data_IF_888600480731
#
_entry.id   IF_888600480731
#
_cell.length_a   1.000
_cell.length_b   1.000
_cell.length_c   1.000
_cell.angle_alpha   90.00
_cell.angle_beta   90.00
_cell.angle_gamma   90.00
#
_symmetry.space_group_name_H-M   'P 1'
#
loop_
_entity.id
_entity.type
_entity.pdbx_description
1 polymer ?
#
# COMPACT_ATOMS: atom_id res chain seq x y z
N UNK A 1 -25.65 4.98 19.51
CA UNK A 1 -24.28 5.02 19.30
C UNK A 1 -23.20 3.78 19.73
N UNK A 2 -23.11 2.77 19.23
CA UNK A 2 -21.96 1.81 19.25
C UNK A 2 -20.41 2.24 19.00
N UNK A 3 -19.95 1.87 20.21
CA UNK A 3 -18.49 2.49 20.19
C UNK A 3 -17.37 1.29 19.23
N UNK A 4 -16.77 1.35 18.04
CA UNK A 4 -16.13 0.75 17.36
C UNK A 4 -15.13 -0.25 18.29
N UNK A 5 -15.09 -1.44 18.53
CA UNK A 5 -13.81 -2.56 19.29
C UNK A 5 -13.21 -2.49 18.46
N UNK A 6 -12.16 -1.79 19.31
CA UNK A 6 -10.48 -2.31 18.92
C UNK A 6 -10.14 -3.88 19.37
N UNK A 7 -10.08 -4.58 18.63
CA UNK A 7 -9.64 -5.89 19.08
C UNK A 7 -8.13 -6.75 19.38
N UNK A 8 -7.27 -6.49 20.07
CA UNK A 8 -6.15 -6.90 20.24
C UNK A 8 -6.17 -8.94 20.25
N UNK A 9 -5.38 -8.88 19.17
CA UNK A 9 -5.17 -10.55 18.92
C UNK A 9 -3.27 -10.53 19.37
N UNK A 10 -2.94 -11.33 20.36
CA UNK A 10 -1.73 -11.49 20.49
C UNK A 10 -0.59 -12.80 19.65
N UNK A 11 0.33 -13.05 19.70
CA UNK A 11 0.84 -13.26 18.36
C UNK A 11 1.02 -14.65 18.70
N UNK A 12 1.04 -16.04 18.14
CA UNK A 12 1.16 -17.28 18.94
C UNK A 12 2.77 -17.30 18.84
N UNK A 13 3.64 -17.95 19.75
CA UNK A 13 4.73 -17.91 19.93
C UNK A 13 5.37 -18.17 21.23
N UNK A 14 5.62 -19.40 21.57
CA UNK A 14 5.85 -19.40 22.98
C UNK A 14 4.87 -20.26 23.80
N UNK A 15 4.77 -21.65 24.03
CA UNK A 15 3.63 -22.22 24.55
C UNK A 15 3.75 -22.18 25.79
N UNK A 16 2.12 -22.88 26.92
CA UNK A 16 2.23 -23.92 27.83
C UNK A 16 0.86 -24.16 27.83
N UNK A 17 0.86 -25.67 28.20
CA UNK A 17 -0.16 -26.27 27.87
C UNK A 17 -1.38 -26.47 28.84
N UNK A 18 -2.55 -25.77 28.89
CA UNK A 18 -3.18 -26.75 29.75
C UNK A 18 -4.77 -26.58 29.03
N UNK A 19 -5.39 -27.89 29.10
CA UNK A 19 -6.50 -28.54 28.58
C UNK A 19 -7.66 -27.95 28.94
N UNK A 20 -8.98 -27.72 28.39
CA UNK A 20 -10.44 -28.20 28.58
C UNK A 20 -10.91 -28.32 27.26
N UNK A 21 -11.43 -29.35 27.02
CA UNK A 21 -12.78 -29.29 26.03
C UNK A 21 -13.83 -29.11 26.41
N UNK A 22 -14.56 -28.55 25.54
CA UNK A 22 -16.06 -28.72 25.62
C UNK A 22 -16.88 -28.57 24.09
N UNK A 23 -17.27 -29.40 24.14
CA UNK A 23 -18.04 -29.74 22.81
C UNK A 23 -19.66 -29.24 23.31
N UNK A 24 -20.03 -27.89 22.71
CA UNK A 24 -21.74 -28.00 22.50
C UNK A 24 -22.42 -27.35 21.59
N UNK A 25 -23.25 -27.56 21.20
CA UNK A 25 -23.84 -27.96 19.78
C UNK A 25 -24.80 -26.67 19.76
N UNK A 26 -25.53 -26.52 18.64
CA UNK A 26 -26.45 -25.02 18.47
C UNK A 26 -26.27 -24.04 18.35
N UNK A 27 -26.92 -23.52 17.00
CA UNK A 27 -27.15 -22.29 16.40
C UNK A 27 -27.23 -21.11 17.26
N UNK A 28 -26.42 -19.68 16.94
CA UNK A 28 -26.66 -19.08 17.06
C UNK A 28 -26.15 -17.99 15.90
N UNK A 29 -27.57 -17.51 15.90
CA UNK A 29 -27.87 -16.06 14.72
C UNK A 29 -27.33 -14.81 15.25
N UNK A 30 -26.40 -14.74 14.73
CA UNK A 30 -25.15 -13.67 14.69
C UNK A 30 -25.56 -12.54 14.38
N UNK A 31 -26.44 -11.99 15.09
CA UNK A 31 -26.83 -10.48 14.68
C UNK A 31 -25.34 -9.31 14.91
N UNK A 32 -24.54 -9.45 14.26
CA UNK A 32 -22.71 -9.55 14.67
C UNK A 32 -22.88 -8.04 13.70
N UNK A 33 -22.78 -6.63 14.42
CA UNK A 33 -22.13 -5.71 13.41
C UNK A 33 -21.35 -5.75 12.87
N UNK A 34 -21.72 -5.75 11.25
CA UNK A 34 -21.07 -5.88 10.13
C UNK A 34 -20.10 -4.55 9.53
N UNK A 35 -20.18 -3.86 10.78
CA UNK A 35 -19.13 -2.43 10.41
C UNK A 35 -17.99 -2.70 10.16
N UNK A 36 -16.63 -1.79 10.05
CA UNK A 36 -15.26 -2.42 9.83
C UNK A 36 -14.79 -2.42 11.28
N UNK A 37 -14.17 -3.49 11.37
CA UNK A 37 -13.45 -3.58 12.65
C UNK A 37 -12.24 -3.43 12.78
N UNK A 38 -11.73 -2.68 13.70
CA UNK A 38 -10.10 -2.57 13.46
C UNK A 38 -9.18 -3.78 15.00
N UNK A 39 -8.42 -4.25 14.03
CA UNK A 39 -7.95 -5.42 14.09
C UNK A 39 -6.20 -4.58 14.76
N UNK A 40 -5.70 -4.89 15.90
CA UNK A 40 -4.01 -4.35 16.17
C UNK A 40 -3.47 -5.71 16.84
N UNK A 41 -1.95 -5.79 15.62
CA UNK A 41 -1.14 -6.74 16.06
C UNK A 41 -0.18 -6.20 16.25
N UNK A 42 0.77 -6.51 17.53
CA UNK A 42 1.59 -6.02 17.94
C UNK A 42 3.15 -7.19 18.06
N UNK A 43 4.34 -6.63 17.83
CA UNK A 43 5.63 -7.64 18.37
C UNK A 43 5.86 -7.86 19.77
N UNK A 44 5.76 -8.70 20.28
CA UNK A 44 6.22 -8.33 21.85
C UNK A 44 7.18 -8.48 22.16
N UNK A 45 8.25 -7.48 22.00
CA UNK A 45 9.58 -7.61 22.10
C UNK A 45 10.08 -5.90 22.44
N UNK A 46 9.39 -5.35 23.13
CA UNK A 46 9.85 -4.60 23.86
C UNK A 46 9.39 -3.97 25.62
N UNK A 47 11.08 -4.81 26.14
CA UNK A 47 10.78 -4.44 27.82
C UNK A 47 10.27 -2.90 28.28
N UNK A 48 9.74 -2.80 28.95
CA UNK A 48 8.53 -1.78 29.22
C UNK A 48 9.82 -1.01 30.66
N UNK A 49 9.47 0.50 29.97
CA UNK A 49 9.24 1.13 31.53
C UNK A 49 8.70 2.33 31.44
N UNK A 50 7.50 1.93 31.97
CA UNK A 50 6.33 3.70 32.76
C UNK A 50 7.26 4.56 33.65
N UNK A 51 7.53 5.99 33.18
CA UNK A 51 7.97 7.45 34.17
C UNK A 51 7.60 8.10 33.55
N UNK A 52 6.27 9.09 33.37
CA UNK A 52 5.85 10.04 34.66
C UNK A 52 6.76 11.48 34.68
N UNK A 53 6.02 12.42 34.67
CA UNK A 53 6.80 13.94 34.13
C UNK A 53 7.45 14.38 35.94
N UNK A 54 8.27 15.27 34.95
CA UNK A 54 9.65 15.98 36.47
C UNK A 54 10.15 16.54 35.41
N UNK A 55 9.98 18.10 35.16
CA UNK A 55 11.11 18.87 34.69
C UNK A 55 12.62 18.79 35.12
N UNK A 56 13.36 19.57 34.82
CA UNK A 56 14.85 19.63 35.08
C UNK A 56 16.32 19.73 34.34
N UNK A 57 16.62 21.14 34.22
CA UNK A 57 18.07 21.18 33.83
C UNK A 57 18.73 20.56 34.55
N UNK A 58 19.76 19.91 33.22
CA UNK A 58 21.02 19.70 33.42
C UNK A 58 21.67 18.75 32.55
N UNK A 59 22.40 19.35 31.72
CA UNK A 59 24.49 18.50 31.71
C UNK A 59 23.97 17.63 30.45
N UNK A 60 24.56 18.41 29.21
CA UNK A 60 25.18 17.27 27.88
C UNK A 60 26.40 16.60 28.45
N UNK A 61 26.11 15.45 28.69
CA UNK A 61 26.72 14.41 28.82
C UNK A 61 26.25 12.75 28.76
N UNK A 62 25.60 12.88 28.51
CA UNK A 62 24.29 11.58 27.66
C UNK A 62 24.19 11.02 26.77
N UNK A 63 24.61 12.40 25.94
CA UNK A 63 24.58 12.09 24.42
C UNK A 63 25.52 11.17 23.67
N UNK A 64 26.46 10.53 24.04
CA UNK A 64 27.63 10.02 23.54
C UNK A 64 27.58 8.81 23.42
N UNK A 65 27.23 8.33 24.72
CA UNK A 65 26.59 6.74 25.21
C UNK A 65 25.28 6.40 24.66
N UNK A 66 24.82 7.14 24.64
CA UNK A 66 23.17 7.15 23.91
C UNK A 66 23.27 7.07 22.44
N UNK A 67 24.41 8.08 21.85
CA UNK A 67 24.20 7.29 20.37
C UNK A 67 25.27 6.54 19.74
N UNK A 68 26.54 5.85 21.00
CA UNK A 68 27.16 4.76 20.54
C UNK A 68 25.91 3.81 20.74
N UNK A 69 25.28 3.28 21.71
CA UNK A 69 24.25 2.22 22.07
C UNK A 69 23.04 2.19 20.72
N UNK A 70 22.55 3.32 20.12
CA UNK A 70 22.16 3.55 19.10
C UNK A 70 22.31 3.24 18.00
N UNK A 71 23.79 3.16 17.82
CA UNK A 71 24.79 3.47 16.82
C UNK A 71 24.82 1.28 16.73
N UNK A 72 25.85 0.94 17.96
CA UNK A 72 25.26 -0.73 18.29
C UNK A 72 24.13 -1.72 17.77
N UNK A 73 22.47 -0.67 18.25
CA UNK A 73 21.78 -1.72 18.21
C UNK A 73 21.39 -1.18 16.56
N UNK A 74 21.43 -0.42 15.90
CA UNK A 74 20.44 0.02 14.99
C UNK A 74 22.08 -0.65 13.86
N UNK A 75 22.76 -1.47 14.13
CA UNK A 75 24.06 -2.14 13.24
C UNK A 75 25.08 -1.49 12.46
N UNK A 76 25.27 -0.04 12.49
CA UNK A 76 25.70 1.16 12.01
C UNK A 76 27.02 1.20 12.20
N UNK A 77 27.35 0.59 13.47
CA UNK A 77 28.73 0.40 14.05
C UNK A 77 28.97 -1.06 13.45
N UNK A 78 28.55 -1.71 13.44
CA UNK A 78 29.02 -3.16 13.03
C UNK A 78 29.54 -3.14 11.65
N UNK A 79 28.61 -2.59 10.61
CA UNK A 79 28.50 -2.21 9.13
C UNK A 79 30.17 -1.55 9.06
N UNK A 80 29.90 -0.27 9.77
CA UNK A 80 31.31 0.67 9.89
C UNK A 80 32.85 -0.07 9.97
N UNK A 81 32.94 -0.80 11.08
CA UNK A 81 33.96 -1.81 11.43
C UNK A 81 34.33 -3.38 10.37
N UNK A 82 32.96 -3.56 9.93
CA UNK A 82 32.90 -4.57 9.35
C UNK A 82 34.07 -3.97 7.71
N UNK A 83 33.18 -3.01 7.00
CA UNK A 83 33.94 -2.43 6.11
C UNK A 83 35.61 -2.43 5.53
N UNK A 84 35.53 -1.42 7.28
CA UNK A 84 36.92 -1.51 7.13
C UNK A 84 38.14 -2.18 7.10
N UNK A 85 37.49 -3.85 8.17
CA UNK A 85 38.41 -4.65 8.12
C UNK A 85 38.51 -5.22 6.93
N UNK A 86 37.19 -5.80 6.19
CA UNK A 86 36.65 -6.60 4.76
C UNK A 86 37.75 -5.73 3.56
N UNK A 87 37.92 -4.49 3.61
CA UNK A 87 38.39 -3.45 2.50
C UNK A 87 40.38 -3.47 3.11
N UNK A 88 40.80 -3.25 4.46
CA UNK A 88 41.96 -3.48 4.95
C UNK A 88 42.80 -4.77 4.45
N UNK A 89 42.39 -5.69 5.05
CA UNK A 89 42.93 -7.18 5.01
C UNK A 89 42.33 -7.82 3.96
N UNK A 90 41.40 -7.45 2.85
CA UNK A 90 41.17 -7.50 1.26
C UNK A 90 42.56 -7.19 0.54
N UNK A 91 42.59 -6.71 0.81
CA UNK A 91 43.31 -5.55 -0.03
C UNK A 91 45.24 -6.13 0.37
N UNK A 92 45.33 -6.58 1.46
CA UNK A 92 46.46 -7.03 2.11
C UNK A 92 46.89 -9.23 1.82
N UNK A 93 45.38 -9.78 1.89
CA UNK A 93 45.43 -10.99 0.81
C UNK A 93 45.53 -11.16 0.01
N UNK A 94 44.82 -10.35 -0.87
CA UNK A 94 45.26 -10.19 -2.79
C UNK A 94 46.70 -10.29 -2.98
N UNK A 95 47.35 -8.78 -1.99
CA UNK A 95 48.85 -8.61 -2.29
C UNK A 95 49.66 -10.09 -1.73
N UNK A 96 49.16 -10.19 -0.70
CA UNK A 96 50.29 -11.88 -0.32
C UNK A 96 50.14 -12.82 -1.42
N UNK A 97 49.37 -13.15 -2.30
CA UNK A 97 48.84 -13.99 -3.09
C UNK A 97 49.54 -13.38 -4.77
N UNK A 98 49.60 -12.20 -4.98
CA UNK A 98 50.56 -11.95 -6.06
C UNK A 98 52.07 -11.87 -5.91
N UNK A 99 52.63 -11.88 -4.87
CA UNK A 99 53.98 -11.59 -4.04
C UNK A 99 54.44 -13.12 -3.78
N UNK A 100 53.33 -13.99 -3.68
CA UNK A 100 54.24 -15.18 -3.43
C UNK A 100 54.59 -15.86 -1.45
N UNK A 101 54.10 -14.74 -0.76
CA UNK A 101 54.23 -14.93 0.49
C UNK A 101 53.16 -15.96 0.93
N UNK A 102 53.74 -17.17 1.41
CA UNK A 102 53.04 -17.95 2.68
C UNK A 102 52.78 -17.61 3.85
N UNK A 103 53.85 -17.02 4.99
CA UNK A 103 53.92 -16.73 5.66
C UNK A 103 52.60 -15.80 6.42
N UNK A 104 51.43 -15.69 7.21
CA UNK A 104 50.34 -14.67 7.42
C UNK A 104 49.16 -14.45 6.77
N UNK A 105 49.13 -14.93 5.74
CA UNK A 105 48.25 -14.92 4.44
C UNK A 105 46.69 -15.15 4.83
N UNK A 106 46.85 -16.44 5.93
CA UNK A 106 45.54 -16.82 6.57
C UNK A 106 45.26 -16.18 7.61
N UNK A 107 46.21 -15.18 8.04
CA UNK A 107 45.47 -14.21 9.15
C UNK A 107 44.64 -12.97 8.25
N UNK A 108 45.12 -12.54 6.90
CA UNK A 108 44.24 -11.51 6.35
C UNK A 108 42.99 -12.24 6.10
N UNK A 109 43.05 -13.55 5.73
CA UNK A 109 41.86 -14.10 5.13
C UNK A 109 41.28 -14.06 6.19
N UNK A 110 41.23 -14.51 7.46
CA UNK A 110 40.46 -14.80 8.60
C UNK A 110 40.10 -13.16 8.79
N UNK A 111 40.89 -12.13 8.70
CA UNK A 111 40.73 -10.43 8.85
C UNK A 111 39.29 -10.44 8.38
N UNK A 112 39.53 -10.54 6.83
CA UNK A 112 38.10 -10.14 5.51
C UNK A 112 37.11 -11.21 6.01
N UNK A 113 37.59 -12.27 6.20
CA UNK A 113 36.21 -13.49 6.90
C UNK A 113 35.14 -12.05 8.02
N UNK A 114 35.90 -12.22 9.41
CA UNK A 114 35.95 -11.41 10.19
C UNK A 114 34.67 -10.04 9.51
N UNK A 115 35.46 -9.35 8.81
CA UNK A 115 34.69 -8.09 8.27
C UNK A 115 33.82 -8.33 7.28
N UNK A 116 33.70 -9.17 6.62
CA UNK A 116 32.57 -9.48 5.69
C UNK A 116 31.02 -10.31 6.92
N UNK A 117 31.79 -11.06 7.81
CA UNK A 117 30.63 -11.36 8.76
C UNK A 117 29.57 -9.70 9.97
N UNK A 118 30.78 -9.21 9.90
CA UNK A 118 30.44 -8.31 10.90
C UNK A 118 29.14 -7.03 10.14
N UNK A 119 29.93 -7.11 8.14
CA UNK A 119 28.92 -6.53 7.45
C UNK A 119 27.33 -7.20 7.49
N UNK A 120 27.32 -8.60 7.06
CA UNK A 120 26.35 -9.09 7.11
C UNK A 120 25.18 -8.69 8.41
N UNK A 121 26.05 -8.94 9.58
CA UNK A 121 25.24 -8.69 10.80
C UNK A 121 25.00 -7.67 10.72
N UNK A 122 25.63 -6.61 10.65
CA UNK A 122 25.38 -5.18 10.26
C UNK A 122 23.98 -4.86 9.81
N UNK A 123 23.99 -5.33 8.65
CA UNK A 123 23.12 -5.07 7.65
C UNK A 123 21.53 -6.06 8.01
N UNK A 124 21.96 -6.77 8.69
CA UNK A 124 20.96 -7.85 9.36
C UNK A 124 20.13 -7.04 10.68
N UNK A 125 20.90 -6.47 11.14
CA UNK A 125 20.48 -5.15 12.82
C UNK A 125 19.91 -4.13 11.96
N UNK A 126 20.32 -3.44 10.79
CA UNK A 126 19.93 -2.35 10.74
C UNK A 126 18.49 -2.61 9.92
N UNK A 127 18.48 -3.80 9.40
CA UNK A 127 16.70 -4.22 8.46
C UNK A 127 16.32 -4.34 9.51
N UNK A 128 16.30 -4.71 10.66
CA UNK A 128 15.51 -5.18 11.86
C UNK A 128 15.09 -3.88 13.15
N UNK A 129 15.71 -2.80 12.88
CA UNK A 129 16.12 -1.77 12.74
C UNK A 129 14.90 -0.71 12.23
N UNK A 130 15.24 -0.89 10.93
CA UNK A 130 14.26 -0.47 9.92
C UNK A 130 12.66 -1.11 9.98
N UNK A 131 12.93 -2.21 10.52
CA UNK A 131 11.61 -3.17 10.76
C UNK A 131 10.46 -2.34 12.47
N UNK A 132 11.60 -2.11 13.02
CA UNK A 132 10.93 -1.67 14.59
C UNK A 132 10.04 -0.51 14.16
N UNK A 133 10.73 0.51 13.17
CA UNK A 133 9.92 1.58 12.97
C UNK A 133 8.74 2.25 11.81
N UNK A 134 8.76 0.80 11.54
CA UNK A 134 7.21 0.95 10.54
C UNK A 134 5.92 0.30 10.98
N UNK A 135 4.64 0.72 10.40
CA UNK A 135 3.29 0.25 10.60
C UNK A 135 2.87 0.04 9.23
N UNK A 136 2.29 -1.67 9.27
CA UNK A 136 1.25 -1.69 8.36
C UNK A 136 -0.12 -1.53 8.46
N UNK A 137 -0.60 -0.82 7.19
CA UNK A 137 -2.26 -1.46 7.79
C UNK A 137 -2.50 -2.30 6.33
N UNK A 138 -3.16 -3.16 6.79
CA UNK A 138 -3.84 -4.11 5.52
C UNK A 138 -5.80 -3.43 5.73
N UNK A 139 -5.74 -3.05 4.41
CA UNK A 139 -7.10 -2.74 4.27
C UNK A 139 -8.40 -3.56 3.42
N UNK A 140 -9.22 -4.44 3.48
CA UNK A 140 -9.82 -5.07 2.66
C UNK A 140 -11.15 -4.47 2.89
N UNK A 141 -11.61 -4.93 1.24
CA UNK A 141 -13.03 -5.06 0.87
C UNK A 141 -13.42 -6.28 0.27
N UNK A 142 -14.36 -7.01 1.03
CA UNK A 142 -14.29 -8.25 0.42
C UNK A 142 -15.59 -8.65 -0.08
N UNK A 143 -15.51 -8.72 -1.72
CA UNK A 143 -16.37 -8.90 -2.41
C UNK A 143 -16.64 -10.19 -2.85
N UNK A 144 -17.98 -10.47 -2.38
CA UNK A 144 -18.85 -11.66 -1.88
C UNK A 144 -19.16 -12.32 -3.32
N UNK A 145 -19.07 -11.79 -4.46
CA UNK A 145 -19.69 -11.74 -6.02
C UNK A 145 -18.41 -12.69 -6.34
N UNK A 146 -17.07 -12.11 -6.00
CA UNK A 146 -16.02 -12.49 -6.13
C UNK A 146 -15.20 -13.88 -5.56
N UNK A 147 -16.44 -14.37 -4.69
CA UNK A 147 -16.30 -15.50 -3.73
C UNK A 147 -15.03 -14.71 -2.27
N UNK A 148 -16.05 -15.06 -1.38
CA UNK A 148 -15.18 -15.05 0.30
C UNK A 148 -14.25 -15.21 0.88
N UNK A 149 -13.96 -16.86 0.10
CA UNK A 149 -12.96 -17.91 0.08
C UNK A 149 -11.52 -17.06 0.03
N UNK A 150 -11.70 -16.70 -1.02
CA UNK A 150 -10.40 -15.78 -2.08
C UNK A 150 -10.51 -14.39 -1.80
N UNK A 151 -11.52 -13.74 -1.37
CA UNK A 151 -11.23 -12.42 -0.57
C UNK A 151 -10.42 -12.77 0.90
N UNK A 152 -10.76 -13.59 1.90
CA UNK A 152 -9.96 -13.86 2.96
C UNK A 152 -8.96 -14.44 3.02
N UNK A 153 -8.63 -15.19 1.55
CA UNK A 153 -7.27 -15.59 1.42
C UNK A 153 -6.24 -14.66 1.31
N UNK A 154 -6.59 -13.62 0.05
CA UNK A 154 -5.90 -12.41 0.14
C UNK A 154 -5.66 -11.50 1.17
N UNK A 155 -6.81 -11.47 2.48
CA UNK A 155 -6.32 -10.37 3.39
C UNK A 155 -5.34 -11.09 4.38
N UNK A 156 -5.61 -12.64 4.74
CA UNK A 156 -4.07 -13.46 5.28
C UNK A 156 -3.58 -13.13 5.02
N UNK A 157 -3.09 -13.23 3.59
CA UNK A 157 -1.57 -12.99 3.02
C UNK A 157 -0.90 -11.56 2.94
N UNK A 158 -2.24 -10.41 3.21
CA UNK A 158 -1.46 -9.23 3.31
C UNK A 158 -1.37 -9.23 4.82
N UNK A 159 -1.69 -9.76 5.39
CA UNK A 159 -1.81 -9.71 7.37
C UNK A 159 -0.53 -10.47 7.81
N UNK A 160 0.19 -11.41 6.46
CA UNK A 160 0.90 -12.30 7.00
C UNK A 160 2.34 -11.51 6.80
N UNK A 161 2.14 -10.73 5.20
CA UNK A 161 3.22 -10.32 4.58
C UNK A 161 3.59 -9.35 5.88
N UNK A 162 2.41 -8.32 6.14
CA UNK A 162 2.55 -6.93 6.92
C UNK A 162 3.24 -7.34 8.16
N UNK A 163 2.60 -8.82 8.52
CA UNK A 163 3.39 -8.84 10.33
C UNK A 163 4.49 -8.88 9.78
N UNK A 164 4.97 -9.94 8.76
CA UNK A 164 6.78 -10.30 8.90
C UNK A 164 8.22 -9.03 8.07
N UNK A 165 6.97 -7.87 7.89
CA UNK A 165 7.86 -6.91 7.43
C UNK A 165 8.06 -5.56 8.63
N UNK A 166 6.38 -5.70 9.38
CA UNK A 166 6.06 -4.31 10.05
C UNK A 166 6.06 -4.35 11.74
N UNK A 167 6.85 -3.55 12.23
CA UNK A 167 6.75 -3.88 13.62
C UNK A 167 5.38 -3.94 14.63
N UNK A 168 4.48 -2.85 14.17
CA UNK A 168 2.96 -2.91 13.85
C UNK A 168 1.95 -3.45 12.77
N UNK A 169 1.22 -4.36 12.75
CA UNK A 169 -0.41 -4.21 11.84
C UNK A 169 -1.02 -4.13 12.48
N UNK A 170 -1.81 -3.16 11.58
CA UNK A 170 -3.29 -2.78 11.91
C UNK A 170 -3.81 -3.32 10.73
N UNK A 171 -5.12 -4.33 10.70
CA UNK A 171 -6.26 -4.87 9.55
C UNK A 171 -7.22 -4.04 10.20
N UNK A 172 -7.98 -3.35 9.12
CA UNK A 172 -9.55 -2.95 8.78
C UNK A 172 -10.11 -3.49 8.00
N UNK A 173 -11.52 -4.02 7.74
CA UNK A 173 -12.52 -4.86 6.75
C UNK A 173 -13.73 -4.90 7.08
N UNK A 174 -14.27 -4.56 5.63
CA UNK A 174 -15.67 -4.69 5.36
C UNK A 174 -15.98 -5.53 4.25
N UNK A 175 -17.51 -6.34 4.65
CA UNK A 175 -18.13 -7.37 3.93
C UNK A 175 -18.80 -6.06 2.90
N UNK A 176 -18.65 -6.53 1.79
CA UNK A 176 -19.53 -6.14 0.74
C UNK A 176 -20.89 -6.76 0.46
N UNK A 177 -21.98 -6.02 0.13
CA UNK A 177 -23.10 -6.39 0.60
C UNK A 177 -23.83 -7.34 -1.30
N UNK A 178 -23.39 -6.23 -2.72
CA UNK A 178 -23.61 -6.52 -3.89
C UNK A 178 -24.74 -5.19 -4.13
N UNK A 179 -25.09 -4.67 -3.04
CA UNK A 179 -26.13 -3.21 -3.04
C UNK A 179 -25.05 -2.57 -3.37
N UNK A 180 -24.72 -1.54 -4.16
CA UNK A 180 -23.83 -0.71 -4.35
C UNK A 180 -24.09 0.56 -3.40
N UNK A 181 -25.60 0.84 -2.86
CA UNK A 181 -25.93 2.02 -2.40
C UNK A 181 -25.55 1.50 -0.98
N UNK A 182 -25.51 0.56 -0.49
CA UNK A 182 -25.35 0.35 0.89
C UNK A 182 -23.42 0.25 1.10
N UNK A 183 -23.31 -0.26 -0.03
CA UNK A 183 -21.47 -0.82 -0.34
C UNK A 183 -20.53 0.80 -0.42
N UNK A 184 -21.43 1.37 -0.60
CA UNK A 184 -20.79 3.14 -0.96
C UNK A 184 -20.26 3.67 0.57
N UNK A 185 -21.56 3.45 1.45
CA UNK A 185 -21.41 3.65 2.62
C UNK A 185 -20.64 2.70 3.61
N UNK A 186 -20.29 1.41 3.28
CA UNK A 186 -19.57 1.05 3.73
C UNK A 186 -17.98 0.79 3.47
N UNK A 187 -17.81 1.37 2.13
CA UNK A 187 -16.30 2.38 1.53
C UNK A 187 -16.23 3.58 2.25
N UNK A 188 -16.85 3.92 2.45
CA UNK A 188 -16.85 5.05 3.14
C UNK A 188 -16.46 5.09 4.59
N UNK A 189 -17.21 4.53 5.42
CA UNK A 189 -16.69 4.18 6.76
C UNK A 189 -15.51 3.06 7.11
N UNK A 190 -15.23 2.56 5.73
CA UNK A 190 -13.77 1.76 5.57
C UNK A 190 -12.53 3.06 5.36
N UNK A 191 -12.85 3.89 4.81
CA UNK A 191 -11.90 4.81 4.52
C UNK A 191 -11.47 5.98 6.10
N UNK A 192 -12.76 5.74 6.48
CA UNK A 192 -12.89 6.63 7.92
C UNK A 192 -11.89 5.78 8.65
N UNK A 193 -12.11 4.76 9.03
CA UNK A 193 -11.76 3.79 9.93
C UNK A 193 -10.21 3.36 9.22
N UNK A 194 -9.84 3.95 8.25
CA UNK A 194 -8.16 3.71 7.73
C UNK A 194 -7.69 4.96 8.16
N UNK A 195 -8.22 6.17 8.04
CA UNK A 195 -7.85 7.02 8.70
C UNK A 195 -7.54 7.68 10.15
N UNK A 196 -8.34 6.70 10.92
CA UNK A 196 -8.34 6.36 12.28
C UNK A 196 -7.05 5.71 12.50
N UNK A 197 -6.83 4.83 11.79
CA UNK A 197 -5.79 3.42 11.97
C UNK A 197 -3.99 4.39 11.70
N UNK A 198 -4.53 5.55 10.59
CA UNK A 198 -2.82 6.25 9.98
C UNK A 198 -2.57 7.15 11.28
N UNK A 199 -3.93 7.79 12.41
CA UNK A 199 -3.78 8.67 13.48
C UNK A 199 -3.13 7.76 14.34
N UNK A 200 -3.63 6.04 14.50
CA UNK A 200 -2.93 5.49 15.48
C UNK A 200 -1.55 5.12 15.03
N UNK A 201 -1.11 5.08 14.24
CA UNK A 201 -0.01 4.11 13.69
C UNK A 201 0.78 5.86 13.93
N UNK A 202 0.56 7.16 14.25
CA UNK A 202 1.18 8.33 14.42
C UNK A 202 1.37 8.07 16.44
N UNK A 203 0.60 7.83 16.84
CA UNK A 203 1.02 7.53 18.03
C UNK A 203 1.42 6.12 18.41
N UNK A 204 1.52 5.14 18.08
CA UNK A 204 2.03 3.92 18.33
C UNK A 204 3.83 4.09 18.13
N UNK A 205 4.00 4.63 16.90
CA UNK A 205 4.96 4.53 16.27
C UNK A 205 5.54 6.24 16.43
N UNK A 206 6.03 7.09 17.00
CA UNK A 206 6.22 8.64 16.62
C UNK A 206 7.42 8.80 16.13
N UNK A 207 8.27 7.45 15.48
CA UNK A 207 9.75 7.72 14.95
C UNK A 207 9.23 7.05 13.10
N UNK A 208 7.98 6.59 12.71
CA UNK A 208 7.48 6.48 11.61
C UNK A 208 7.26 7.36 10.88
N UNK A 209 8.46 7.72 10.27
CA UNK A 209 8.65 8.41 9.11
C UNK A 209 7.48 8.16 7.47
N UNK A 210 6.90 6.75 7.86
CA UNK A 210 6.13 6.50 6.64
C UNK A 210 5.03 5.29 7.07
N UNK A 211 3.98 5.06 6.91
CA UNK A 211 2.94 4.08 6.87
C UNK A 211 2.69 3.05 5.42
N UNK A 212 2.70 1.87 5.73
CA UNK A 212 2.94 0.89 4.12
C UNK A 212 1.29 0.34 4.52
N UNK A 213 0.72 1.04 3.05
CA UNK A 213 -0.93 0.86 3.17
C UNK A 213 -0.77 -0.70 1.92
N UNK A 214 -1.63 -1.88 2.58
CA UNK A 214 -1.43 -2.85 1.16
C UNK A 214 -2.72 -2.80 1.33
N UNK A 215 -4.10 -2.86 0.26
CA UNK A 215 -4.95 -2.80 -0.28
C UNK A 215 -5.01 -3.84 -0.80
N UNK A 216 -6.24 -4.60 -0.17
CA UNK A 216 -7.42 -5.81 -0.63
C UNK A 216 -8.63 -5.89 -1.14
N UNK A 217 -9.15 -4.72 -2.43
CA UNK A 217 -10.45 -4.68 -2.52
C UNK A 217 -10.56 -4.76 -4.23
N UNK A 218 -11.58 -4.55 -4.16
CA UNK A 218 -11.61 -4.42 -5.83
C UNK A 218 -10.90 -2.95 -6.66
N UNK A 219 -10.90 -3.25 -7.95
CA UNK A 219 -10.63 -2.22 -8.68
C UNK A 219 -10.72 -0.56 -8.24
N UNK A 220 -12.51 -0.52 -8.65
CA UNK A 220 -13.41 0.40 -8.75
C UNK A 220 -13.34 0.74 -7.43
N UNK A 221 -13.63 0.34 -6.10
CA UNK A 221 -14.14 0.68 -4.48
C UNK A 221 -12.40 1.40 -4.53
N UNK A 222 -11.45 0.64 -4.98
CA UNK A 222 -10.00 1.36 -4.47
C UNK A 222 -10.05 2.84 -4.44
N UNK A 223 -10.06 2.98 -6.02
CA UNK A 223 -10.55 4.35 -6.41
C UNK A 223 -11.24 5.12 -5.78
N UNK A 224 -12.57 5.02 -5.40
CA UNK A 224 -13.24 5.78 -4.74
C UNK A 224 -12.61 6.09 -3.20
N UNK A 225 -12.10 4.75 -2.87
CA UNK A 225 -11.63 4.43 -1.44
C UNK A 225 -10.41 5.92 -1.22
N UNK A 226 -9.28 5.70 -2.27
CA UNK A 226 -8.68 6.38 -2.58
C UNK A 226 -9.12 7.84 -2.18
N UNK A 227 -9.69 8.35 -3.54
CA UNK A 227 -10.31 9.75 -3.01
C UNK A 227 -11.31 10.25 -1.61
N UNK A 228 -11.77 9.17 -1.16
CA UNK A 228 -12.06 9.65 0.18
C UNK A 228 -11.24 9.71 1.17
N UNK A 229 -9.91 9.00 1.03
CA UNK A 229 -8.41 8.87 2.15
C UNK A 229 -7.96 10.22 1.55
N UNK A 230 -7.58 10.62 0.18
CA UNK A 230 -7.00 11.88 0.00
C UNK A 230 -5.74 11.43 0.20
N UNK A 231 -4.62 12.67 -0.48
CA UNK A 231 -2.93 12.83 -0.32
C UNK A 231 -2.82 13.43 0.52
N UNK A 232 -3.04 13.91 1.42
CA UNK A 232 -2.59 15.26 2.60
C UNK A 232 -2.89 14.65 3.60
N UNK A 233 -1.72 13.91 3.89
CA UNK A 233 -1.25 13.20 5.05
C UNK A 233 -0.25 13.35 5.43
N UNK A 234 0.26 13.84 7.10
CA UNK A 234 1.12 14.17 7.93
C UNK A 234 2.49 12.91 7.55
N UNK A 235 2.05 11.54 7.44
CA UNK A 235 3.40 10.83 7.24
C UNK A 235 3.43 10.24 5.57
N UNK A 236 4.54 9.85 4.99
CA UNK A 236 3.99 9.32 3.99
C UNK A 236 3.57 7.89 3.54
N UNK A 237 2.75 7.67 2.90
CA UNK A 237 1.19 6.40 3.43
C UNK A 237 2.04 5.85 1.77
N UNK A 238 2.75 5.05 1.74
CA UNK A 238 3.05 3.75 0.70
C UNK A 238 2.02 3.08 0.48
N UNK A 239 1.76 2.89 -0.70
CA UNK A 239 0.60 1.80 -1.19
C UNK A 239 1.16 0.63 -1.70
N UNK A 240 1.06 -0.71 -1.01
CA UNK A 240 1.82 -1.92 -2.26
C UNK A 240 1.16 -2.63 -2.73
N UNK A 241 1.80 -2.76 -3.79
CA UNK A 241 1.01 -3.69 -4.87
C UNK A 241 1.78 -5.32 -4.63
N UNK A 242 0.18 -6.11 -4.69
CA UNK A 242 0.88 -8.04 -5.21
C UNK A 242 1.48 -7.81 -6.40
N UNK A 243 2.84 -9.11 -6.39
CA UNK A 243 3.69 -8.96 -7.49
C UNK A 243 2.76 -9.66 -8.47
N UNK A 244 3.12 -9.84 -9.27
CA UNK A 244 2.67 -11.18 -10.59
C UNK A 244 3.45 -12.12 -10.55
N UNK A 245 2.30 -13.28 -10.74
CA UNK A 245 3.53 -14.57 -11.11
C UNK A 245 3.80 -15.33 -9.43
N UNK A 246 3.30 -15.07 -8.56
CA UNK A 246 3.94 -15.50 -6.68
C UNK A 246 5.62 -14.94 -6.89
N UNK A 247 5.80 -13.48 -7.45
CA UNK A 247 6.96 -12.69 -7.20
C UNK A 247 7.59 -12.99 -5.59
N UNK A 248 8.57 -12.83 -5.39
CA UNK A 248 9.10 -12.80 -3.80
C UNK A 248 9.77 -11.42 -3.70
N UNK A 249 9.83 -10.78 -2.69
CA UNK A 249 8.53 -10.62 -1.70
C UNK A 249 7.18 -10.93 -2.59
N UNK A 250 6.10 -11.13 -1.66
CA UNK A 250 4.72 -11.14 -2.64
C UNK A 250 4.34 -9.90 -2.36
N UNK A 251 4.67 -9.05 -1.83
CA UNK A 251 3.98 -7.40 -2.11
C UNK A 251 5.22 -6.21 -2.41
N UNK A 252 5.39 -5.36 -2.68
CA UNK A 252 6.15 -4.37 -3.25
C UNK A 252 5.87 -2.94 -2.99
N UNK A 253 5.95 -2.19 -2.52
CA UNK A 253 5.96 -0.23 -2.54
C UNK A 253 6.02 0.14 -3.61
N UNK A 254 4.64 -0.23 -4.10
CA UNK A 254 4.22 0.40 -5.46
C UNK A 254 4.56 2.06 -5.77
N UNK A 255 3.36 2.46 -4.97
CA UNK A 255 3.72 4.13 -4.89
C UNK A 255 3.31 4.69 -3.78
N UNK A 256 3.17 6.22 -3.60
CA UNK A 256 2.75 6.93 -2.09
C UNK A 256 1.53 7.33 -2.65
N UNK A 257 1.10 7.72 -1.20
CA UNK A 257 -1.07 8.97 -1.74
C UNK A 257 -0.28 10.38 -2.17
N UNK A 258 0.88 10.55 -1.65
CA UNK A 258 1.31 11.78 -1.53
C UNK A 258 1.76 12.06 -3.49
N UNK A 259 1.23 12.95 -3.71
CA UNK A 259 2.32 13.47 -5.20
C UNK A 259 3.87 13.55 -5.03
N UNK A 260 4.49 12.55 -5.70
CA UNK A 260 6.00 12.89 -6.30
C UNK A 260 6.32 12.93 -7.53
N UNK A 261 6.85 13.90 -7.71
CA UNK A 261 7.65 13.74 -9.30
C UNK A 261 7.89 12.90 -9.92
N UNK A 262 7.68 12.37 -10.76
CA UNK A 262 8.43 11.41 -12.04
C UNK A 262 7.99 11.91 -13.37
N UNK A 263 9.28 11.29 -13.69
CA UNK A 263 9.53 11.53 -14.93
C UNK A 263 9.01 10.39 -16.28
N UNK A 264 8.77 9.53 -15.41
CA UNK A 264 8.40 8.38 -16.23
C UNK A 264 6.98 8.47 -16.60
N UNK A 265 6.97 8.56 -18.41
CA UNK A 265 5.85 8.41 -19.48
C UNK A 265 5.24 6.85 -20.00
N UNK A 266 5.28 6.33 -18.92
CA UNK A 266 4.75 4.79 -19.57
C UNK A 266 3.22 4.45 -20.69
N UNK A 267 2.42 5.67 -20.62
CA UNK A 267 1.59 5.60 -21.35
C UNK A 267 1.78 6.29 -22.63
N UNK A 268 0.22 6.27 -23.18
CA UNK A 268 0.13 6.38 -24.47
C UNK A 268 -1.11 7.79 -24.35
N UNK A 269 -1.28 8.77 -24.80
CA UNK A 269 -2.90 9.23 -24.37
C UNK A 269 -3.21 9.58 -25.37
N UNK A 270 -4.62 9.61 -26.06
CA UNK A 270 -5.43 9.63 -26.96
C UNK A 270 -6.58 10.31 -26.40
N UNK A 271 -7.28 11.49 -26.60
CA UNK A 271 -8.78 12.23 -26.59
C UNK A 271 -9.44 11.78 -27.57
N UNK A 272 -11.00 10.87 -27.22
CA UNK A 272 -11.65 11.18 -28.34
C UNK A 272 -13.29 11.70 -27.73
N UNK A 273 -13.77 12.35 -28.74
CA UNK A 273 -15.00 12.70 -28.55
C UNK A 273 -16.13 11.79 -28.77
N UNK A 274 -17.03 11.57 -28.43
CA UNK A 274 -18.23 10.62 -28.58
C UNK A 274 -19.43 11.44 -29.02
N UNK A 275 -19.74 10.44 -30.33
CA UNK A 275 -20.90 10.90 -30.80
C UNK A 275 -22.53 11.14 -30.03
N UNK A 276 -22.86 11.97 -29.98
CA UNK A 276 -24.17 11.91 -29.37
C UNK A 276 -24.50 12.21 -27.96
N UNK A 277 -22.35 12.19 -27.60
CA UNK A 277 -22.64 12.53 -25.92
C UNK A 277 -22.58 13.78 -25.60
N UNK A 278 -23.18 14.16 -24.26
CA UNK A 278 -23.38 15.36 -23.30
C UNK A 278 -21.86 16.08 -23.25
N UNK A 279 -21.67 17.01 -23.82
CA UNK A 279 -20.19 17.91 -24.07
C UNK A 279 -19.54 18.23 -22.44
N UNK A 280 -20.68 18.48 -21.72
CA UNK A 280 -20.43 18.54 -20.06
C UNK A 280 -19.71 17.41 -18.92
N UNK A 281 -19.71 15.92 -19.70
CA UNK A 281 -19.61 14.98 -19.35
C UNK A 281 -18.24 14.38 -19.83
N UNK A 282 -16.93 13.98 -18.82
CA UNK A 282 -15.96 13.66 -19.43
C UNK A 282 -15.40 12.30 -18.68
N UNK A 283 -14.68 10.78 -19.62
CA UNK A 283 -14.28 10.01 -18.82
C UNK A 283 -12.98 9.96 -18.95
N UNK A 284 -12.07 9.41 -18.06
CA UNK A 284 -10.77 8.51 -18.39
C UNK A 284 -10.85 7.53 -18.37
N UNK A 285 -10.28 6.51 -19.46
CA UNK A 285 -10.07 5.38 -19.09
C UNK A 285 -8.43 4.68 -19.12
N UNK A 286 -8.30 3.79 -18.07
CA UNK A 286 -6.76 3.68 -18.04
C UNK A 286 -6.49 1.69 -18.31
N UNK A 287 -6.07 1.78 -19.39
CA UNK A 287 -5.69 0.11 -20.00
C UNK A 287 -4.33 -0.14 -19.33
N UNK A 288 -3.94 -0.41 -18.46
CA UNK A 288 -2.75 -1.00 -17.99
C UNK A 288 -2.11 -2.24 -18.47
N UNK A 289 -3.38 -3.37 -18.48
CA UNK A 289 -2.84 -4.68 -18.62
C UNK A 289 -2.88 -4.98 -20.52
N UNK A 290 -2.85 -3.80 -21.40
CA UNK A 290 -2.78 -3.71 -22.73
C UNK A 290 -3.94 -4.79 -23.54
N UNK A 291 -4.92 -4.81 -22.94
CA UNK A 291 -6.46 -5.33 -23.14
C UNK A 291 -6.70 -4.20 -25.20
N UNK A 292 -6.27 -3.49 -25.33
CA UNK A 292 -6.44 -2.58 -26.57
C UNK A 292 -7.87 -2.16 -26.87
N UNK A 293 -8.22 -2.88 -28.00
CA UNK A 293 -9.50 -2.65 -28.48
C UNK A 293 -11.05 -3.44 -27.58
N UNK A 294 -10.28 -4.98 -26.77
CA UNK A 294 -10.91 -5.27 -26.14
C UNK A 294 -11.36 -4.45 -24.76
N UNK A 295 -10.87 -3.01 -24.48
CA UNK A 295 -11.35 -2.55 -23.50
C UNK A 295 -11.56 -1.25 -23.88
N UNK A 296 -10.97 -0.81 -25.13
CA UNK A 296 -11.48 0.38 -25.55
C UNK A 296 -13.22 0.68 -25.86
N UNK A 297 -13.24 -0.67 -26.66
CA UNK A 297 -14.55 -0.82 -27.36
C UNK A 297 -15.78 -1.32 -26.28
N UNK A 298 -15.60 -1.61 -25.67
CA UNK A 298 -16.85 -1.69 -24.67
C UNK A 298 -16.98 -0.66 -23.59
N UNK A 299 -15.75 0.48 -23.56
CA UNK A 299 -15.50 1.67 -22.75
C UNK A 299 -16.41 2.57 -23.66
N UNK A 300 -15.87 2.67 -25.02
CA UNK A 300 -16.87 3.77 -26.00
C UNK A 300 -18.43 3.18 -26.08
N UNK A 301 -18.65 1.83 -25.84
CA UNK A 301 -20.12 2.06 -25.58
C UNK A 301 -20.80 2.15 -24.17
N UNK A 302 -20.14 1.91 -23.33
CA UNK A 302 -20.88 2.47 -22.07
C UNK A 302 -20.82 3.84 -21.73
N UNK A 303 -19.49 4.52 -22.27
CA UNK A 303 -19.74 5.99 -22.83
C UNK A 303 -21.23 6.71 -23.66
N UNK A 304 -21.17 6.04 -24.88
CA UNK A 304 -22.66 6.18 -25.35
C UNK A 304 -23.73 5.84 -24.48
N UNK A 305 -23.98 4.74 -23.98
CA UNK A 305 -24.83 4.45 -23.11
C UNK A 305 -25.31 5.66 -21.88
N UNK A 306 -24.18 6.13 -21.23
CA UNK A 306 -24.51 7.17 -20.31
C UNK A 306 -24.29 8.57 -20.74
N UNK A 307 -24.22 8.70 -21.91
CA UNK A 307 -24.40 9.72 -22.81
C UNK A 307 -22.97 10.77 -22.02
N UNK A 308 -21.42 10.61 -22.18
CA UNK A 308 -20.23 10.55 -21.67
C UNK A 308 -19.54 11.40 -23.22
N UNK A 309 -19.68 12.95 -23.45
CA UNK A 309 -19.25 13.17 -24.88
C UNK A 309 -17.49 13.24 -25.03
N UNK A 310 -16.73 13.41 -23.90
CA UNK A 310 -15.13 13.07 -23.98
C UNK A 310 -15.23 11.70 -23.37
N UNK A 311 -13.70 11.63 -24.31
CA UNK A 311 -12.98 10.06 -23.44
C UNK A 311 -11.46 10.70 -23.45
N UNK A 312 -10.89 10.70 -22.60
CA UNK A 312 -9.69 10.25 -22.68
C UNK A 312 -9.16 8.82 -22.10
N UNK A 313 -8.39 8.02 -23.45
CA UNK A 313 -7.70 7.11 -23.39
C UNK A 313 -6.75 6.96 -22.96
N UNK A 314 -5.66 6.48 -21.84
CA UNK A 314 -4.95 6.29 -21.46
C UNK A 314 -4.59 4.83 -21.43
N UNK A 315 -3.57 4.47 -21.89
CA UNK A 315 -2.88 2.80 -22.01
C UNK A 315 -0.96 2.93 -22.37
N UNK A 316 -0.68 1.50 -21.42
CA UNK A 316 0.31 1.05 -21.40
C UNK A 316 1.30 0.60 -22.69
N UNK A 317 1.87 0.70 -23.16
CA UNK A 317 2.57 0.14 -24.46
C UNK A 317 2.55 -1.67 -24.35
N UNK A 318 2.85 -2.04 -23.04
CA UNK A 318 2.85 -3.68 -22.68
C UNK A 318 1.49 -3.90 -22.01
N UNK A 319 1.32 -5.46 -21.76
CA UNK A 319 0.39 -6.18 -21.04
C UNK A 319 0.90 -6.38 -19.54
N UNK A 320 2.40 -5.98 -18.87
CA UNK A 320 3.10 -6.06 -17.54
C UNK A 320 3.13 -4.91 -17.73
N UNK A 321 3.41 -3.93 -16.70
CA UNK A 321 3.96 -2.64 -16.30
C UNK A 321 5.40 -4.06 -15.18
N UNK A 322 6.12 -2.99 -15.40
CA UNK A 322 7.34 -3.11 -14.49
C UNK A 322 6.60 -2.96 -13.11
N UNK A 323 7.24 -3.87 -12.23
CA UNK A 323 6.74 -4.27 -10.74
C UNK A 323 7.91 -3.21 -9.65
N UNK A 324 7.60 -1.62 -10.07
CA UNK A 324 8.60 -0.85 -9.51
C UNK A 324 7.83 0.45 -8.85
N UNK A 325 8.29 0.94 -8.11
CA UNK A 325 7.86 2.54 -7.80
C UNK A 325 8.01 3.58 -8.29
N UNK A 326 8.97 3.55 -9.36
CA UNK A 326 9.04 4.50 -10.36
C UNK A 326 8.20 4.65 -11.44
N UNK A 327 7.98 3.38 -11.96
CA UNK A 327 6.18 2.71 -12.87
C UNK A 327 5.23 3.11 -12.63
N UNK A 328 5.17 2.75 -11.23
CA UNK A 328 3.74 2.94 -10.66
C UNK A 328 3.25 4.05 -10.62
N UNK A 329 4.28 4.62 -9.69
CA UNK A 329 4.22 6.60 -10.08
C UNK A 329 3.97 6.89 -11.03
N UNK A 330 4.91 6.84 -11.77
CA UNK A 330 5.23 7.20 -13.19
C UNK A 330 3.51 7.12 -13.84
N UNK A 331 2.97 6.06 -13.56
CA UNK A 331 1.27 6.16 -14.32
C UNK A 331 0.57 7.05 -14.08
N UNK A 332 0.31 7.10 -12.33
CA UNK A 332 -0.36 7.87 -11.61
C UNK A 332 -0.28 9.30 -11.85
N UNK A 333 0.97 9.98 -12.27
CA UNK A 333 1.37 11.24 -12.16
C UNK A 333 1.47 11.19 -13.93
N UNK A 334 1.31 10.84 -14.68
CA UNK A 334 1.25 10.74 -16.04
C UNK A 334 -0.22 11.03 -16.35
N UNK A 335 -1.05 10.04 -15.57
CA UNK A 335 -2.19 9.98 -15.83
C UNK A 335 -2.98 10.98 -15.42
N UNK A 336 -2.49 11.59 -14.27
CA UNK A 336 -3.41 13.06 -13.55
C UNK A 336 -3.05 14.15 -14.45
N UNK A 337 -1.08 14.43 -15.49
CA UNK A 337 -1.13 14.91 -16.00
C UNK A 337 -1.84 15.46 -17.36
N UNK A 338 -1.91 14.11 -18.11
CA UNK A 338 -2.85 13.89 -19.17
C UNK A 338 -4.35 14.34 -18.80
N UNK A 339 -4.57 14.09 -17.84
CA UNK A 339 -6.07 14.30 -17.73
C UNK A 339 -6.37 15.87 -17.27
N UNK A 340 -5.47 16.72 -16.54
CA UNK A 340 -4.83 17.94 -16.29
C UNK A 340 -4.73 18.64 -17.70
N UNK A 341 -4.19 18.38 -18.34
CA UNK A 341 -3.68 19.10 -19.60
C UNK A 341 -4.89 18.44 -20.84
N UNK A 342 -5.48 17.78 -20.99
CA UNK A 342 -6.15 17.34 -22.27
C UNK A 342 -7.62 18.50 -22.50
N UNK A 343 -7.39 18.55 -23.80
CA UNK A 343 -8.08 19.72 -24.38
C UNK A 343 -9.57 19.46 -24.31
N UNK A 344 -10.52 19.33 -22.79
CA UNK A 344 -11.42 19.49 -22.30
C UNK A 344 -11.86 20.65 -22.38
N UNK A 345 -13.51 20.82 -22.77
CA UNK A 345 -14.04 22.13 -23.10
C UNK A 345 -14.56 22.87 -21.75
N UNK A 346 -14.75 23.56 -21.34
CA UNK A 346 -14.92 24.21 -19.92
C UNK A 346 -16.08 23.46 -19.11
N UNK A 347 -17.63 23.26 -20.06
CA UNK A 347 -18.00 22.53 -19.42
C UNK A 347 -18.26 21.57 -18.99
N UNK A 348 -17.13 20.32 -19.41
CA UNK A 348 -16.71 19.01 -19.03
C UNK A 348 -15.20 19.43 -18.17
N UNK A 349 -15.24 20.62 -17.69
CA UNK A 349 -14.21 20.97 -16.96
C UNK A 349 -14.85 21.33 -15.64
N UNK A 350 -16.52 21.20 -15.50
CA UNK A 350 -16.62 21.61 -14.16
C UNK A 350 -17.93 20.29 -14.33
N UNK A 351 -18.20 19.95 -14.88
CA UNK A 351 -19.41 19.09 -14.88
C UNK A 351 -18.94 17.40 -14.20
N UNK A 352 -19.54 16.39 -15.12
CA UNK A 352 -19.08 15.02 -14.45
C UNK A 352 -18.51 14.58 -14.96
N UNK A 353 -17.82 13.22 -14.07
CA UNK A 353 -16.59 12.23 -14.44
C UNK A 353 -17.03 10.86 -14.54
N UNK A 354 -16.16 10.19 -15.57
CA UNK A 354 -16.48 8.71 -15.35
C UNK A 354 -14.59 8.19 -15.15
N UNK A 355 -14.98 7.37 -14.79
CA UNK A 355 -13.24 6.59 -14.95
C UNK A 355 -13.75 4.79 -14.91
N UNK A 356 -12.90 4.62 -16.09
CA UNK A 356 -12.64 2.79 -16.12
C UNK A 356 -11.24 2.52 -16.12
N UNK A 357 -11.29 1.50 -15.04
CA UNK A 357 -9.61 1.00 -14.62
C UNK A 357 -9.53 -0.19 -14.92
N UNK A 358 -8.20 -0.64 -16.00
CA UNK A 358 -7.95 -2.02 -15.69
C UNK A 358 -6.41 -2.47 -15.42
N UNK A 359 -6.00 -2.75 -14.67
CA UNK A 359 -4.77 -2.95 -14.28
C UNK A 359 -4.84 -3.03 -12.58
N UNK A 360 -3.88 -2.44 -12.05
CA UNK A 360 -3.64 -2.40 -10.29
C UNK A 360 -4.26 -1.60 -9.53
N UNK A 361 -4.77 -2.47 -8.35
CA UNK A 361 -5.53 -1.69 -6.88
C UNK A 361 -4.45 -0.26 -6.70
N UNK A 362 -3.22 -0.75 -6.37
CA UNK A 362 -2.59 0.33 -6.14
C UNK A 362 -2.53 1.43 -6.54
N UNK A 363 -2.42 1.48 -8.01
CA UNK A 363 -2.53 2.69 -9.17
C UNK A 363 -4.08 3.15 -9.04
N UNK A 364 -5.09 2.19 -8.98
CA UNK A 364 -6.57 2.71 -8.81
C UNK A 364 -6.56 3.34 -7.51
N UNK A 365 -6.07 3.27 -6.48
CA UNK A 365 -6.47 3.94 -4.87
C UNK A 365 -5.40 5.28 -5.11
N UNK A 366 -4.11 5.19 -5.72
CA UNK A 366 -3.33 6.35 -5.91
C UNK A 366 -4.07 7.81 -6.66
N UNK A 367 -4.57 6.74 -7.81
CA UNK A 367 -5.43 7.73 -9.05
C UNK A 367 -6.72 8.46 -8.07
N UNK A 368 -7.48 7.77 -7.45
CA UNK A 368 -8.57 8.31 -6.64
C UNK A 368 -7.87 9.67 -5.52
N UNK A 369 -7.29 9.07 -4.81
CA UNK A 369 -6.49 9.73 -3.37
C UNK A 369 -5.79 11.38 -4.54
N UNK A 370 -5.30 11.30 -5.47
CA UNK A 370 -4.75 12.37 -5.95
C UNK A 370 -5.40 13.07 -7.46
N UNK A 371 -6.40 12.46 -8.00
CA UNK A 371 -7.27 13.18 -8.89
C UNK A 371 -8.84 13.65 -8.54
N UNK A 372 -10.15 12.81 -7.64
CA UNK A 372 -10.75 12.72 -6.99
C UNK A 372 -11.29 13.13 -5.52
N UNK A 373 -10.09 13.10 -5.14
CA UNK A 373 -9.96 13.03 -3.46
C UNK A 373 -10.54 15.23 -3.53
N UNK A 374 -10.36 15.99 -4.21
CA UNK A 374 -10.89 17.52 -4.02
C UNK A 374 -12.10 17.29 -4.62
N UNK A 375 -12.87 16.52 -5.01
CA UNK A 375 -14.36 16.55 -5.37
C UNK A 375 -14.75 15.21 -5.76
N UNK A 376 -14.86 14.23 -4.81
CA UNK A 376 -15.12 12.55 -5.11
C UNK A 376 -16.81 12.20 -5.43
N UNK A 377 -17.75 13.61 -5.20
CA UNK A 377 -18.96 13.24 -5.65
C UNK A 377 -19.15 13.59 -6.95
N UNK A 378 -18.14 14.21 -8.03
CA UNK A 378 -18.10 14.82 -9.45
C UNK A 378 -17.87 13.23 -10.13
N UNK A 379 -16.98 11.96 -9.57
CA UNK A 379 -16.61 10.78 -10.31
C UNK A 379 -17.67 9.73 -9.99
N UNK A 380 -17.93 9.03 -11.37
CA UNK A 380 -18.42 7.83 -11.16
C UNK A 380 -17.47 6.86 -11.86
N UNK A 381 -17.09 5.71 -11.15
CA UNK A 381 -16.14 4.83 -11.35
C UNK A 381 -16.91 3.21 -12.17
N UNK A 382 -16.62 2.92 -13.49
CA UNK A 382 -16.91 1.63 -14.28
C UNK A 382 -16.30 0.20 -13.67
N UNK A 383 -17.03 -0.31 -13.47
CA UNK A 383 -16.50 -1.82 -13.37
C UNK A 383 -16.83 -2.48 -13.95
N UNK A 384 -16.04 -3.62 -14.87
CA UNK A 384 -16.08 -4.42 -15.93
C UNK A 384 -16.62 -5.34 -15.38
N UNK A 385 -17.77 -6.10 -15.73
CA UNK A 385 -18.46 -7.23 -15.05
C UNK A 385 -18.33 -8.48 -15.68
N UNK A 386 -17.82 -9.77 -15.33
CA UNK A 386 -17.64 -10.79 -16.37
C UNK A 386 -18.55 -11.30 -16.92
N UNK A 387 -19.29 -11.73 -15.61
CA UNK A 387 -20.93 -12.13 -16.13
C UNK A 387 -21.82 -11.53 -17.05
N UNK A 388 -21.99 -10.21 -17.06
CA UNK A 388 -22.67 -9.53 -17.74
C UNK A 388 -21.81 -8.94 -19.22
N UNK A 389 -20.56 -9.07 -19.06
CA UNK A 389 -19.72 -8.20 -20.08
C UNK A 389 -20.12 -6.41 -20.35
N UNK A 390 -20.24 -6.33 -19.15
CA UNK A 390 -21.14 -5.33 -19.15
C UNK A 390 -20.39 -4.23 -18.08
N UNK A 391 -20.26 -2.55 -18.59
CA UNK A 391 -19.38 -2.22 -17.17
C UNK A 391 -20.63 -1.61 -15.99
N UNK A 392 -20.88 -1.47 -15.02
CA UNK A 392 -21.18 -1.10 -13.84
C UNK A 392 -20.77 0.05 -13.03
N UNK A 393 -21.76 0.59 -12.79
CA UNK A 393 -21.22 2.16 -12.46
C UNK A 393 -21.28 2.22 -10.64
N UNK A 394 -20.16 2.66 -10.19
CA UNK A 394 -19.90 2.85 -8.89
C UNK A 394 -19.37 4.38 -8.03
N UNK A 395 -20.45 5.30 -7.83
CA UNK A 395 -21.46 4.81 -6.53
C UNK A 395 -22.27 4.69 -7.80
N UNK A 396 -23.84 4.56 -8.10
CA UNK A 396 -24.96 4.47 -9.19
C UNK A 396 -24.85 6.30 -8.85
N UNK A 397 -25.42 6.50 -9.98
CA UNK A 397 -25.34 8.14 -10.29
C UNK A 397 -27.24 8.37 -9.68
N UNK A 398 -26.89 9.77 -9.05
CA UNK A 398 -27.89 10.16 -8.94
C UNK A 398 -29.21 10.12 -10.33
N UNK A 399 -30.37 10.29 -9.85
CA UNK A 399 -31.13 9.98 -10.88
C UNK A 399 -31.72 11.33 -11.23
N UNK A 400 -31.10 11.87 -12.62
CA UNK A 400 -31.29 13.07 -13.14
C UNK A 400 -32.96 13.16 -12.75
N UNK A 401 -33.17 14.36 -11.97
CA UNK A 401 -34.41 15.02 -11.72
C UNK A 401 -34.76 15.61 -12.76
#
# INVERSE_FOLDING_TARGET
MPVSGIRWRPCPGGGFHSSAAGVDDGTVTDDRWDGPGLTVFGSATGGGRAGRAGGGSGGDRGGWAGGLRAALSDGTAAVAVGGALAGGFGVEAAKSVMVGEAAGRWWFVVGCLAGVALLVAGFGLRERAHRQVQVGIVVTARDVGRGLAKARQYEQQAEEFSRSTCAVTVATAVTLSGDPVVDKSRVEKLADETFNALMLAQRLTPEATRVDLIPTMPLHLAFWFGARLGHTHSREVRVHAVRQADGSPPYFAATALRATESAAAPLSASLETVEGGDPSRAALALDLQGFGQHFADPVRETCRQHGIGHLLVLRSAGSLLAEDAATYTGVVEQARREWLAAALPSAARTGRYAVFLSGSVAISLALGARLAAPDPGRWTVFSFDRDTHSYQPFPLPEPTR
#
